data_IF_279961908103
#
_entry.id   IF_279961908103
#
_cell.length_a   1.000
_cell.length_b   1.000
_cell.length_c   1.000
_cell.angle_alpha   90.00
_cell.angle_beta   90.00
_cell.angle_gamma   90.00
#
_symmetry.space_group_name_H-M   'P 1'
#
loop_
_entity.id
_entity.type
_entity.pdbx_description
1 polymer ?
#
# COMPACT_ATOMS: atom_id res chain seq x y z
N UNK A 1 -42.50 35.62 -17.52
CA UNK A 1 -41.81 34.34 -17.19
C UNK A 1 -40.43 34.19 -17.86
N UNK A 2 -39.95 35.06 -19.37
CA UNK A 2 -38.46 35.22 -19.46
C UNK A 2 -37.16 35.52 -18.91
N UNK A 3 -37.63 36.77 -18.23
CA UNK A 3 -36.80 37.61 -17.20
C UNK A 3 -35.95 36.80 -15.77
N UNK A 4 -36.93 35.33 -15.42
CA UNK A 4 -36.19 35.05 -14.43
C UNK A 4 -35.56 33.79 -13.98
N UNK A 5 -35.71 33.36 -15.72
CA UNK A 5 -34.99 32.10 -16.02
C UNK A 5 -33.88 32.18 -16.25
N UNK A 6 -33.35 33.64 -16.99
CA UNK A 6 -31.98 34.00 -17.49
C UNK A 6 -31.26 34.38 -16.00
N UNK A 7 -32.05 34.85 -14.99
CA UNK A 7 -31.21 35.15 -13.60
C UNK A 7 -30.72 34.23 -12.79
N UNK A 8 -31.73 32.63 -13.00
CA UNK A 8 -31.27 31.37 -12.44
C UNK A 8 -29.95 31.24 -13.38
N UNK A 9 -30.22 30.69 -14.52
CA UNK A 9 -28.97 30.89 -15.04
C UNK A 9 -27.85 31.52 -14.93
N UNK A 10 -27.90 32.88 -15.40
CA UNK A 10 -26.91 33.47 -14.52
C UNK A 10 -26.03 33.30 -13.12
N UNK A 11 -26.82 33.22 -12.00
CA UNK A 11 -26.51 32.76 -10.46
C UNK A 11 -25.97 31.27 -10.52
N UNK A 12 -26.15 30.46 -11.62
CA UNK A 12 -25.27 29.06 -11.69
C UNK A 12 -24.50 29.53 -12.31
N UNK A 13 -24.16 29.98 -13.26
CA UNK A 13 -22.77 30.46 -14.01
C UNK A 13 -21.98 30.87 -13.24
N UNK A 14 -22.06 31.89 -12.34
CA UNK A 14 -21.89 32.50 -10.99
C UNK A 14 -21.36 31.56 -10.29
N UNK A 15 -21.78 30.40 -9.63
CA UNK A 15 -21.42 29.52 -8.86
C UNK A 15 -20.43 28.76 -9.41
N UNK A 16 -20.89 28.11 -10.73
CA UNK A 16 -19.38 27.59 -11.01
C UNK A 16 -18.05 27.98 -11.30
N UNK A 17 -18.16 29.57 -11.65
CA UNK A 17 -17.00 30.17 -12.19
C UNK A 17 -16.29 30.44 -10.76
N UNK A 18 -17.33 30.39 -10.04
CA UNK A 18 -16.36 30.62 -8.31
C UNK A 18 -15.77 29.49 -7.77
N UNK A 19 -16.58 28.17 -8.13
CA UNK A 19 -16.13 27.07 -8.19
C UNK A 19 -14.89 26.80 -8.58
N UNK A 20 -14.83 27.11 -9.70
CA UNK A 20 -13.77 26.62 -10.87
C UNK A 20 -11.97 27.69 -9.94
N UNK A 21 -12.59 28.76 -10.09
CA UNK A 21 -11.43 30.22 -9.34
C UNK A 21 -10.93 29.29 -7.79
N UNK A 22 -11.88 28.81 -7.20
CA UNK A 22 -11.31 28.61 -5.80
C UNK A 22 -10.92 26.92 -6.10
N UNK A 23 -11.26 26.22 -6.53
CA UNK A 23 -10.39 25.14 -6.91
C UNK A 23 -9.02 25.20 -7.49
N UNK A 24 -8.60 26.61 -8.56
CA UNK A 24 -7.88 26.82 -9.19
C UNK A 24 -6.57 27.70 -7.95
N UNK A 25 -7.64 28.27 -7.26
CA UNK A 25 -6.36 28.99 -5.96
C UNK A 25 -6.44 27.92 -4.86
N UNK A 26 -6.95 26.89 -4.61
CA UNK A 26 -6.50 26.14 -3.52
C UNK A 26 -5.32 24.90 -4.21
N UNK A 27 -5.53 24.68 -5.75
CA UNK A 27 -3.94 24.27 -6.79
C UNK A 27 -3.10 24.82 -6.59
N UNK A 28 -3.14 25.98 -6.68
CA UNK A 28 -1.81 26.93 -6.64
C UNK A 28 -1.52 27.24 -5.08
N UNK A 29 -2.25 27.32 -4.40
CA UNK A 29 -1.87 27.52 -2.94
C UNK A 29 -0.88 25.90 -2.20
N UNK A 30 -1.71 24.62 -2.55
CA UNK A 30 -1.20 23.80 -2.56
C UNK A 30 0.51 23.99 -2.80
N UNK A 31 0.98 23.50 -4.63
CA UNK A 31 1.48 23.97 -4.88
C UNK A 31 2.96 25.04 -4.34
N UNK A 32 2.35 25.92 -3.69
CA UNK A 32 3.29 27.28 -3.19
C UNK A 32 3.65 26.17 -1.89
N UNK A 33 2.73 25.91 -1.04
CA UNK A 33 3.36 25.32 0.34
C UNK A 33 4.33 23.82 -0.26
N UNK A 34 4.24 23.38 -1.92
CA UNK A 34 5.42 21.95 -1.49
C UNK A 34 6.51 22.87 -2.15
N UNK A 35 5.88 23.77 -2.71
CA UNK A 35 7.41 24.47 -3.11
C UNK A 35 7.98 25.04 -2.28
N UNK A 36 7.37 25.88 -0.97
CA UNK A 36 8.28 26.37 0.60
C UNK A 36 8.57 25.02 1.21
N UNK A 37 7.67 24.00 1.16
CA UNK A 37 8.74 23.04 2.18
C UNK A 37 9.76 22.75 1.34
N UNK A 38 9.98 22.10 0.34
CA UNK A 38 10.68 21.53 -1.01
C UNK A 38 11.70 22.79 -0.58
N UNK A 39 12.01 24.00 -1.02
CA UNK A 39 13.03 24.99 -0.87
C UNK A 39 13.51 25.09 0.74
N UNK A 40 12.60 25.30 1.76
CA UNK A 40 13.20 25.21 2.91
C UNK A 40 13.56 23.98 3.44
N UNK A 41 13.53 22.82 2.64
CA UNK A 41 14.39 21.38 2.96
C UNK A 41 15.40 21.62 2.05
N UNK A 42 15.31 21.98 0.92
CA UNK A 42 17.05 22.41 0.22
C UNK A 42 18.06 23.26 1.22
N UNK A 43 17.15 24.63 1.33
CA UNK A 43 18.10 25.94 1.98
C UNK A 43 18.84 24.98 3.53
N UNK A 44 17.75 23.97 4.32
CA UNK A 44 17.71 23.48 5.51
C UNK A 44 18.75 22.39 5.48
N UNK A 45 19.28 21.90 4.15
CA UNK A 45 20.50 20.79 3.61
C UNK A 45 21.49 22.04 3.44
N UNK A 46 21.54 23.05 3.29
CA UNK A 46 22.86 23.53 3.31
C UNK A 46 23.89 23.26 4.19
N UNK A 47 25.74 23.03 3.59
CA UNK A 47 26.64 22.74 4.29
C UNK A 47 26.76 23.83 5.62
N UNK A 48 26.27 24.64 5.81
CA UNK A 48 26.90 25.41 6.94
C UNK A 48 25.50 24.93 8.11
N UNK A 49 24.36 24.57 7.46
CA UNK A 49 23.17 24.29 8.39
C UNK A 49 23.32 23.21 9.24
N UNK A 50 23.94 21.79 8.16
CA UNK A 50 24.04 20.51 8.62
C UNK A 50 25.12 20.85 10.11
N UNK A 51 26.28 21.14 10.37
CA UNK A 51 27.02 21.69 11.20
C UNK A 51 26.26 21.63 13.03
N UNK A 52 25.12 22.86 12.49
CA UNK A 52 24.46 23.44 13.36
C UNK A 52 23.00 22.60 14.07
N UNK A 53 23.00 21.70 12.95
CA UNK A 53 21.87 20.68 13.26
C UNK A 53 22.40 19.34 13.97
N UNK A 54 23.96 19.03 13.63
CA UNK A 54 24.36 18.37 14.86
C UNK A 54 24.42 18.66 16.33
N UNK A 55 24.80 19.97 16.46
CA UNK A 55 24.66 20.55 17.68
C UNK A 55 23.63 21.04 18.41
N UNK A 56 22.77 20.94 17.37
CA UNK A 56 21.13 20.78 18.12
C UNK A 56 21.04 19.67 18.41
N UNK A 57 20.24 18.39 17.80
CA UNK A 57 21.09 16.85 18.36
C UNK A 57 21.07 16.54 19.90
N UNK A 58 22.45 17.20 19.92
CA UNK A 58 23.24 17.09 20.90
C UNK A 58 22.44 17.85 22.20
N UNK A 59 21.95 19.00 21.73
CA UNK A 59 21.12 19.87 22.98
C UNK A 59 19.67 18.82 22.89
N UNK A 60 19.52 18.80 22.29
CA UNK A 60 18.11 17.81 22.01
C UNK A 60 17.77 16.35 23.17
N UNK A 61 18.81 15.75 22.86
CA UNK A 61 19.45 14.30 23.44
C UNK A 61 18.82 14.61 24.83
N UNK A 62 19.46 15.70 25.55
CA UNK A 62 19.82 15.91 27.15
C UNK A 62 18.23 16.56 27.80
N UNK A 63 17.35 16.36 26.63
CA UNK A 63 16.21 17.31 27.14
C UNK A 63 15.14 15.73 26.81
N UNK A 64 15.20 14.44 26.03
CA UNK A 64 14.70 13.20 26.50
C UNK A 64 15.04 12.93 28.01
N UNK A 65 13.52 12.12 28.64
CA UNK A 65 13.73 11.55 29.27
C UNK A 65 13.98 10.23 29.40
N UNK A 66 13.35 9.43 28.55
CA UNK A 66 13.88 7.84 28.09
C UNK A 66 14.43 7.70 26.83
N UNK A 67 15.61 7.31 26.06
CA UNK A 67 16.32 7.42 25.26
C UNK A 67 16.72 5.68 24.68
N UNK A 68 16.10 5.77 23.12
CA UNK A 68 16.14 3.80 23.22
C UNK A 68 17.72 3.74 23.51
N UNK A 69 17.75 2.75 23.34
CA UNK A 69 18.83 1.51 23.16
C UNK A 69 19.41 1.29 22.13
N UNK A 70 17.71 0.65 21.08
CA UNK A 70 17.77 0.47 19.89
C UNK A 70 16.65 0.62 19.48
N UNK A 71 17.03 1.34 17.96
CA UNK A 71 15.78 1.72 17.13
C UNK A 71 15.70 0.44 16.18
N UNK A 72 14.34 0.72 15.85
CA UNK A 72 14.26 -0.72 14.22
C UNK A 72 13.79 0.62 13.05
N UNK A 73 13.51 0.29 12.27
CA UNK A 73 13.73 1.24 10.79
C UNK A 73 12.92 0.23 9.81
N UNK A 74 11.54 0.37 9.46
CA UNK A 74 10.81 -0.81 8.67
C UNK A 74 11.04 0.57 7.34
N UNK A 75 11.54 -0.69 5.94
CA UNK A 75 11.02 0.71 4.76
C UNK A 75 9.70 -0.55 4.16
N UNK A 76 8.81 0.23 4.56
CA UNK A 76 7.82 -0.47 3.34
C UNK A 76 7.72 0.92 2.11
N UNK A 77 8.54 1.23 1.47
CA UNK A 77 8.24 1.86 0.25
C UNK A 77 8.99 1.51 -1.19
N UNK A 78 8.32 1.73 -1.98
CA UNK A 78 8.91 0.81 -3.53
C UNK A 78 10.10 1.33 -4.25
N UNK A 79 10.64 2.12 -3.74
CA UNK A 79 11.88 2.72 -3.93
C UNK A 79 12.87 2.89 -2.75
N UNK A 80 13.92 3.02 -3.11
CA UNK A 80 14.78 3.52 -1.52
C UNK A 80 15.46 4.37 -2.10
N UNK A 81 15.99 5.39 -1.10
CA UNK A 81 16.61 6.43 -0.90
C UNK A 81 17.71 6.66 -0.46
N UNK A 82 18.61 6.11 -0.80
CA UNK A 82 20.41 5.66 -0.59
C UNK A 82 20.56 7.20 0.52
N UNK A 83 19.97 8.02 -0.04
CA UNK A 83 20.88 9.60 1.18
C UNK A 83 20.03 9.88 2.08
N UNK A 84 18.32 9.40 2.07
CA UNK A 84 18.22 9.94 3.44
C UNK A 84 18.02 8.42 4.09
N UNK A 85 18.02 7.34 3.97
CA UNK A 85 18.87 6.19 4.66
C UNK A 85 19.81 6.51 5.26
N UNK A 86 21.16 7.40 4.73
CA UNK A 86 22.37 8.11 5.42
C UNK A 86 22.15 8.61 6.21
N UNK A 87 21.38 9.41 6.17
CA UNK A 87 21.12 11.06 7.20
C UNK A 87 20.18 10.12 8.08
N UNK A 88 19.72 9.13 8.06
CA UNK A 88 18.60 8.19 9.26
C UNK A 88 19.73 7.81 10.27
N UNK A 89 20.88 6.96 9.50
CA UNK A 89 22.17 6.17 10.25
C UNK A 89 22.87 7.44 10.97
N UNK A 90 23.04 8.65 10.12
CA UNK A 90 23.70 9.55 10.69
C UNK A 90 23.31 10.26 12.08
N UNK A 91 21.94 10.45 12.06
CA UNK A 91 21.42 11.23 12.88
C UNK A 91 21.17 10.37 14.11
N UNK A 92 20.83 8.88 13.89
CA UNK A 92 20.78 8.11 14.93
C UNK A 92 22.71 7.99 15.89
N UNK A 93 23.31 8.30 15.25
CA UNK A 93 24.31 8.04 15.59
C UNK A 93 25.12 9.31 16.30
N UNK A 94 24.39 10.43 15.65
CA UNK A 94 24.69 11.52 16.32
C UNK A 94 23.83 12.21 17.92
N UNK A 95 22.77 11.57 17.93
CA UNK A 95 21.51 11.23 19.05
C UNK A 95 21.97 10.26 19.72
N UNK A 96 23.22 9.38 19.66
CA UNK A 96 23.88 8.66 20.51
C UNK A 96 23.12 7.25 20.86
N UNK A 97 22.72 6.90 19.26
CA UNK A 97 21.96 5.75 19.75
C UNK A 97 22.80 4.40 19.57
N UNK A 98 23.09 3.39 19.91
CA UNK A 98 24.09 2.44 19.97
C UNK A 98 23.86 1.43 19.14
N UNK A 99 22.16 1.08 18.80
CA UNK A 99 21.90 0.18 18.21
C UNK A 99 20.86 0.50 17.18
N UNK A 100 21.35 0.16 15.43
CA UNK A 100 20.00 0.34 15.11
C UNK A 100 19.50 -0.66 13.91
N UNK A 101 18.68 -0.99 14.08
CA UNK A 101 18.50 -2.30 12.74
C UNK A 101 17.23 -1.52 11.42
N UNK A 102 17.86 -1.61 10.27
CA UNK A 102 17.22 -1.40 9.08
C UNK A 102 16.28 -2.79 8.21
N UNK A 103 14.98 -2.89 8.59
CA UNK A 103 14.22 -3.99 7.89
C UNK A 103 13.92 -3.08 6.35
N UNK A 104 14.18 -3.87 5.30
CA UNK A 104 13.82 -3.98 4.01
C UNK A 104 13.46 -5.18 3.26
N UNK A 105 11.30 -5.41 3.35
CA UNK A 105 10.75 -6.55 3.03
C UNK A 105 11.32 -7.55 1.39
N UNK A 106 11.64 -6.51 1.12
CA UNK A 106 11.90 -6.48 -0.73
C UNK A 106 13.87 -6.93 -1.02
N UNK A 107 14.08 -6.89 0.23
CA UNK A 107 15.92 -7.68 0.65
C UNK A 107 16.72 -6.40 -0.83
N UNK A 108 15.91 -4.82 -1.12
CA UNK A 108 16.78 -4.50 -1.66
C UNK A 108 18.28 -3.98 -1.03
N UNK A 109 18.26 -3.77 0.37
CA UNK A 109 18.83 -3.22 1.17
C UNK A 109 20.40 -3.97 1.51
N UNK A 110 20.34 -5.31 1.22
CA UNK A 110 21.15 -6.31 1.67
C UNK A 110 21.72 -6.62 0.33
N UNK A 111 21.31 -6.24 -0.50
CA UNK A 111 22.12 -6.55 -2.22
C UNK A 111 23.95 -5.99 -1.78
N UNK A 112 24.91 -6.44 -2.32
CA UNK A 112 26.15 -6.32 -1.94
C UNK A 112 26.55 -4.63 -2.66
N UNK A 113 26.31 -4.73 -3.76
CA UNK A 113 26.45 -3.21 -4.72
C UNK A 113 26.28 -1.66 -3.78
N UNK A 114 24.59 -2.46 -3.34
CA UNK A 114 23.67 -1.33 -2.63
C UNK A 114 24.05 -1.19 -0.94
N UNK A 115 24.85 -1.82 -0.48
CA UNK A 115 25.86 -1.96 0.74
C UNK A 115 26.80 -0.77 0.29
N UNK A 116 27.61 -1.22 -0.46
CA UNK A 116 28.84 -0.49 -0.45
C UNK A 116 28.39 0.86 -0.63
N UNK A 117 27.52 1.33 -1.60
CA UNK A 117 26.86 2.63 -1.86
C UNK A 117 26.43 3.49 -0.79
N UNK A 118 26.17 2.63 -0.33
CA UNK A 118 25.01 3.09 1.31
C UNK A 118 26.32 3.68 2.34
N UNK A 119 27.39 2.30 2.18
CA UNK A 119 28.39 2.96 3.05
C UNK A 119 29.55 3.80 2.65
N UNK A 120 29.60 4.54 1.66
CA UNK A 120 29.93 5.40 1.30
C UNK A 120 29.56 6.58 1.55
N UNK A 121 28.26 6.55 1.12
CA UNK A 121 27.13 7.78 1.31
C UNK A 121 27.05 7.76 2.90
N UNK A 122 27.10 6.94 3.57
CA UNK A 122 27.05 7.51 5.57
C UNK A 122 28.37 8.28 5.63
N UNK A 123 29.48 7.39 5.63
CA UNK A 123 31.14 8.45 5.28
C UNK A 123 30.76 9.56 4.80
N UNK A 124 30.60 10.03 3.72
CA UNK A 124 30.34 11.56 2.94
C UNK A 124 29.30 12.18 4.10
N UNK A 125 27.99 11.84 4.30
CA UNK A 125 26.94 12.20 5.27
C UNK A 125 27.82 12.58 6.05
N UNK A 126 28.48 11.61 7.06
CA UNK A 126 29.46 11.86 8.37
C UNK A 126 30.29 12.97 7.87
N UNK A 127 31.18 13.07 7.09
CA UNK A 127 32.03 14.60 6.77
C UNK A 127 30.82 15.88 6.66
N UNK A 128 29.93 15.65 6.22
CA UNK A 128 29.08 17.07 5.77
C UNK A 128 28.55 17.57 7.49
N UNK A 129 28.17 16.49 8.23
CA UNK A 129 27.86 17.14 9.47
C UNK A 129 28.79 17.32 10.68
N UNK A 130 29.93 16.15 10.74
CA UNK A 130 30.76 16.44 11.73
C UNK A 130 31.89 17.25 11.35
N UNK A 131 32.76 17.50 9.81
CA UNK A 131 33.56 17.93 9.52
C UNK A 131 35.19 17.08 9.65
N UNK A 132 36.01 17.47 10.75
CA UNK A 132 37.39 16.97 10.97
C UNK A 132 36.64 15.99 12.00
N UNK A 133 35.61 16.36 12.80
CA UNK A 133 35.47 15.16 14.18
C UNK A 133 34.75 14.24 13.85
N UNK A 134 34.44 13.67 12.23
CA UNK A 134 34.40 12.50 11.85
C UNK A 134 34.73 11.15 12.12
N UNK A 135 36.06 10.92 12.59
CA UNK A 135 37.00 10.28 13.28
C UNK A 135 36.35 9.80 14.59
N UNK A 136 35.93 10.89 15.13
CA UNK A 136 35.70 10.11 16.43
C UNK A 136 34.02 9.55 16.46
N UNK A 137 33.53 9.47 15.68
CA UNK A 137 32.08 8.51 15.54
C UNK A 137 32.43 7.43 14.76
N UNK A 138 31.70 6.26 15.24
CA UNK A 138 32.01 5.08 14.51
C UNK A 138 30.92 4.50 13.71
N UNK A 139 30.89 4.06 12.84
CA UNK A 139 29.54 3.14 12.34
C UNK A 139 30.27 1.77 11.49
N UNK A 140 29.34 0.99 12.24
CA UNK A 140 29.66 -0.72 12.30
C UNK A 140 28.61 -1.38 11.66
N UNK A 141 29.08 -1.62 10.59
CA UNK A 141 28.25 -2.51 9.79
C UNK A 141 28.38 -3.85 10.07
N UNK A 142 27.29 -4.64 10.46
CA UNK A 142 27.22 -6.26 10.89
C UNK A 142 26.58 -6.78 10.40
N UNK A 143 27.30 -8.03 9.79
CA UNK A 143 26.91 -9.20 8.90
C UNK A 143 26.49 -10.35 9.87
N UNK A 144 25.90 -10.87 9.68
CA UNK A 144 25.54 -12.46 10.36
C UNK A 144 27.02 -13.40 10.80
N UNK A 145 28.27 -13.61 10.78
CA UNK A 145 28.86 -14.10 11.00
C UNK A 145 30.05 -13.40 12.11
N UNK A 146 29.85 -11.99 12.26
CA UNK A 146 29.87 -11.60 13.21
C UNK A 146 29.64 -11.28 14.17
N UNK A 147 30.35 -12.35 15.36
CA UNK A 147 29.63 -11.94 16.84
C UNK A 147 30.72 -10.22 17.16
N UNK A 148 29.55 -9.64 17.67
CA UNK A 148 30.12 -8.26 18.51
C UNK A 148 31.11 -8.83 19.48
N UNK A 149 32.47 -9.10 19.04
CA UNK A 149 33.59 -9.42 20.30
C UNK A 149 32.82 -9.03 21.45
N UNK A 150 32.59 -9.33 22.43
CA UNK A 150 32.36 -8.57 24.03
C UNK A 150 33.35 -8.51 24.98
N UNK A 151 34.60 -8.49 23.82
CA UNK A 151 35.56 -7.66 24.47
C UNK A 151 36.46 -6.35 23.59
N UNK A 152 36.00 -5.42 23.88
CA UNK A 152 36.55 -4.12 23.14
C UNK A 152 38.08 -3.71 23.89
N UNK A 153 38.43 -4.39 24.96
CA UNK A 153 39.56 -4.30 25.26
C UNK A 153 40.92 -4.94 24.51
N UNK A 154 41.92 -4.50 24.11
CA UNK A 154 43.13 -5.69 23.69
C UNK A 154 43.27 -5.75 22.16
N UNK A 155 43.43 -4.31 21.12
CA UNK A 155 45.25 -4.34 21.06
C UNK A 155 45.26 -2.61 20.13
N UNK A 156 46.14 -1.92 20.68
CA UNK A 156 46.96 -0.86 19.67
C UNK A 156 46.66 0.10 18.71
N UNK A 157 46.14 1.11 19.62
CA UNK A 157 46.15 2.47 18.72
C UNK A 157 45.84 2.79 17.79
N UNK A 158 44.86 3.85 18.37
CA UNK A 158 44.94 5.57 18.58
C UNK A 158 42.89 5.99 18.45
N UNK A 159 42.59 6.65 19.53
CA UNK A 159 41.55 7.35 19.20
C UNK A 159 40.25 7.04 20.13
N UNK A 160 40.29 7.46 21.38
CA UNK A 160 38.51 7.28 22.05
C UNK A 160 37.97 7.60 21.37
N UNK A 161 36.98 6.54 20.58
CA UNK A 161 35.63 6.78 19.45
C UNK A 161 34.72 7.65 20.99
N UNK A 162 34.32 8.69 20.18
CA UNK A 162 32.94 9.15 22.14
C UNK A 162 31.84 8.44 21.19
N UNK A 163 31.55 7.66 20.03
CA UNK A 163 30.38 7.05 20.04
C UNK A 163 30.43 6.09 19.14
N UNK A 164 29.58 4.93 19.09
CA UNK A 164 29.82 4.10 18.40
C UNK A 164 28.57 3.72 17.96
N UNK A 165 27.90 3.51 16.45
CA UNK A 165 26.77 2.97 15.78
C UNK A 165 26.95 1.58 15.90
N UNK A 166 26.06 0.44 16.20
CA UNK A 166 26.47 -0.85 15.06
C UNK A 166 24.95 -1.23 14.69
N UNK A 167 25.17 -1.21 12.98
CA UNK A 167 23.77 -1.14 11.71
C UNK A 167 23.90 -2.71 11.86
N UNK A 168 22.51 -3.18 11.64
CA UNK A 168 22.38 -4.35 10.89
C UNK A 168 21.17 -4.09 10.11
N UNK A 169 21.31 -4.70 8.87
CA UNK A 169 20.45 -4.88 7.42
C UNK A 169 19.81 -5.86 8.16
N UNK A 170 18.37 -5.88 7.61
CA UNK A 170 17.30 -7.27 7.74
C UNK A 170 16.62 -7.32 6.21
N UNK A 171 16.13 -8.39 6.38
CA UNK A 171 15.14 -8.78 5.18
C UNK A 171 13.99 -9.31 5.76
N UNK A 172 13.29 -10.33 4.54
CA UNK A 172 12.25 -10.94 5.06
C UNK A 172 12.47 -12.35 5.65
N UNK A 173 13.78 -12.42 5.26
CA UNK A 173 14.53 -14.04 5.30
C UNK A 173 14.81 -13.91 6.50
N UNK A 174 15.25 -12.93 7.52
CA UNK A 174 15.84 -12.88 9.11
C UNK A 174 14.59 -12.98 9.82
N UNK A 175 13.35 -12.45 9.14
CA UNK A 175 11.74 -12.71 10.33
C UNK A 175 11.57 -14.22 10.14
N UNK A 176 10.26 -14.50 9.82
CA UNK A 176 10.15 -15.48 9.56
C UNK A 176 10.78 -16.86 9.08
N UNK A 177 11.81 -16.65 8.56
CA UNK A 177 12.69 -17.69 7.87
C UNK A 177 13.71 -17.87 8.44
N UNK A 178 14.05 -17.10 9.30
CA UNK A 178 15.21 -17.00 11.04
C UNK A 178 14.36 -18.58 11.84
N UNK A 179 13.04 -17.86 12.14
CA UNK A 179 12.19 -18.70 13.19
C UNK A 179 12.28 -20.31 12.66
N UNK A 180 12.13 -20.70 11.45
CA UNK A 180 11.74 -21.69 10.31
C UNK A 180 13.04 -21.95 10.48
N UNK A 181 14.01 -21.70 10.49
CA UNK A 181 15.41 -22.10 10.48
C UNK A 181 16.04 -23.07 11.85
N UNK A 182 15.80 -22.32 12.68
CA UNK A 182 16.37 -22.04 13.97
C UNK A 182 15.23 -23.24 14.37
N UNK A 183 14.36 -23.35 14.24
CA UNK A 183 13.59 -24.47 14.69
C UNK A 183 13.61 -25.98 14.02
N UNK A 184 14.16 -25.91 12.36
CA UNK A 184 14.37 -27.16 11.97
C UNK A 184 15.80 -27.96 12.32
N UNK A 185 16.76 -26.61 12.74
CA UNK A 185 17.97 -26.71 13.50
C UNK A 185 17.75 -27.46 14.66
N UNK A 186 17.17 -26.77 16.02
CA UNK A 186 16.46 -27.98 16.93
C UNK A 186 16.00 -28.94 16.63
N UNK A 187 15.32 -29.47 15.90
CA UNK A 187 14.18 -30.55 15.39
C UNK A 187 15.88 -31.58 15.29
N UNK A 188 16.69 -31.16 14.29
CA UNK A 188 17.63 -32.35 13.66
C UNK A 188 18.55 -32.20 14.88
N UNK A 189 18.50 -31.66 15.76
CA UNK A 189 19.57 -31.54 17.27
C UNK A 189 18.95 -32.84 17.82
N UNK A 190 17.44 -32.82 18.27
CA UNK A 190 16.54 -33.79 19.13
C UNK A 190 17.01 -34.86 18.02
N UNK A 191 16.57 -35.08 16.66
CA UNK A 191 17.03 -36.09 16.33
C UNK A 191 18.24 -36.96 15.98
N UNK A 192 19.13 -35.84 16.20
CA UNK A 192 20.33 -36.46 16.25
C UNK A 192 21.04 -37.22 17.69
N UNK A 193 20.00 -36.94 18.83
CA UNK A 193 19.78 -37.26 20.50
C UNK A 193 20.66 -36.19 20.96
N UNK A 194 20.86 -35.33 20.59
CA UNK A 194 22.06 -33.64 21.11
C UNK A 194 21.30 -33.12 22.19
N UNK A 195 19.76 -32.86 21.95
CA UNK A 195 18.88 -32.10 22.63
C UNK A 195 17.64 -33.04 23.53
N UNK A 196 17.26 -32.63 24.20
CA UNK A 196 15.76 -33.53 24.73
C UNK A 196 14.86 -32.11 24.37
N UNK A 197 13.55 -32.78 24.26
CA UNK A 197 12.23 -32.29 23.92
C UNK A 197 12.06 -31.36 25.08
N UNK A 198 12.17 -31.38 26.10
CA UNK A 198 12.00 -30.63 27.21
C UNK A 198 12.80 -29.52 27.46
N UNK A 199 14.04 -29.28 26.90
CA UNK A 199 15.07 -28.42 27.12
C UNK A 199 14.21 -27.12 25.83
N UNK A 200 13.82 -27.26 25.33
CA UNK A 200 13.32 -26.40 24.46
C UNK A 200 12.88 -25.73 24.69
N UNK A 201 12.96 -24.49 25.19
CA UNK A 201 12.55 -23.13 26.35
C UNK A 201 12.04 -21.92 25.37
N UNK A 202 11.44 -21.05 25.55
CA UNK A 202 11.84 -19.75 24.67
C UNK A 202 12.71 -18.97 25.12
N UNK A 203 13.62 -19.14 25.71
CA UNK A 203 15.31 -18.66 26.28
C UNK A 203 16.34 -19.12 25.17
N UNK A 204 15.76 -20.45 25.38
CA UNK A 204 16.80 -21.44 24.54
C UNK A 204 16.40 -20.72 23.34
N UNK A 205 15.72 -21.21 22.63
CA UNK A 205 15.00 -20.90 21.36
C UNK A 205 15.52 -19.38 20.55
N UNK A 206 15.40 -18.45 21.57
CA UNK A 206 15.70 -16.93 21.83
C UNK A 206 17.41 -16.87 21.52
N UNK A 207 18.41 -17.40 21.97
CA UNK A 207 19.68 -17.72 21.45
C UNK A 207 20.48 -18.39 20.74
N UNK A 208 19.25 -18.65 19.91
CA UNK A 208 19.51 -19.65 18.81
C UNK A 208 18.73 -18.81 17.03
N UNK A 209 18.29 -17.75 17.55
CA UNK A 209 17.71 -16.79 16.65
C UNK A 209 19.20 -16.25 16.12
N UNK A 210 19.59 -16.28 14.70
CA UNK A 210 20.36 -15.56 14.40
C UNK A 210 20.12 -14.05 14.21
N UNK A 211 19.14 -13.37 14.00
CA UNK A 211 18.41 -12.09 13.97
C UNK A 211 18.51 -11.50 15.14
N UNK A 212 18.44 -12.18 16.26
CA UNK A 212 19.06 -11.61 18.10
C UNK A 212 20.25 -11.93 18.17
N UNK A 213 21.35 -12.33 17.86
CA UNK A 213 22.48 -12.75 18.41
C UNK A 213 23.42 -11.13 18.36
N UNK A 214 23.70 -10.62 19.49
CA UNK A 214 24.79 -9.87 20.20
C UNK A 214 23.79 -8.06 19.85
N UNK A 215 22.13 -7.94 19.20
CA UNK A 215 21.52 -6.85 19.60
C UNK A 215 20.57 -6.70 20.57
N UNK A 216 20.03 -5.80 21.52
CA UNK A 216 19.25 -5.92 22.32
C UNK A 216 18.05 -5.71 21.90
N UNK A 217 16.72 -5.84 22.39
CA UNK A 217 15.30 -5.93 22.11
C UNK A 217 15.26 -4.53 21.45
N UNK A 218 14.47 -3.96 20.66
CA UNK A 218 14.45 -2.81 19.81
C UNK A 218 13.28 -1.95 20.62
N UNK A 219 13.33 -0.84 20.88
CA UNK A 219 12.86 0.02 22.14
C UNK A 219 11.84 0.90 21.13
N UNK A 220 12.13 1.32 20.07
CA UNK A 220 11.56 2.32 18.92
C UNK A 220 11.56 1.85 17.52
N UNK A 221 10.30 1.66 16.49
CA UNK A 221 10.12 1.45 15.33
C UNK A 221 9.87 2.18 14.96
N UNK A 222 10.66 3.04 13.61
CA UNK A 222 10.43 4.01 12.57
C UNK A 222 9.56 3.43 11.41
N UNK A 223 8.66 3.62 10.84
CA UNK A 223 7.43 2.63 9.55
C UNK A 223 7.90 4.01 8.98
N UNK A 224 8.11 3.77 7.60
CA UNK A 224 8.37 4.48 6.26
C UNK A 224 7.69 3.77 5.08
N UNK A 225 7.04 4.65 4.20
CA UNK A 225 6.14 4.44 3.78
C UNK A 225 4.23 3.72 4.16
N UNK A 226 3.95 4.12 3.03
CA UNK A 226 2.02 3.45 3.32
C UNK A 226 2.71 2.30 2.88
N UNK A 227 1.82 1.27 3.67
CA UNK A 227 1.82 -0.14 3.37
C UNK A 227 0.57 0.20 2.54
N UNK A 228 0.60 -0.05 1.58
CA UNK A 228 -1.10 -0.59 0.62
C UNK A 228 -1.55 -1.39 1.13
N UNK A 229 -2.66 -1.02 2.90
CA UNK A 229 -3.25 -2.34 3.19
C UNK A 229 -3.61 -3.18 1.83
N UNK A 230 -3.45 -4.30 2.08
CA UNK A 230 -3.84 -5.68 0.80
C UNK A 230 -5.85 -5.05 1.01
N UNK A 231 -5.90 -4.41 -0.15
CA UNK A 231 -7.76 -3.98 0.19
C UNK A 231 -8.12 -4.91 0.53
N UNK A 232 -9.08 -5.31 0.99
CA UNK A 232 -9.70 -5.69 1.44
C UNK A 232 -10.81 -6.59 0.44
N UNK A 233 -10.99 -7.91 0.17
CA UNK A 233 -11.84 -8.31 -0.97
C UNK A 233 -13.30 -7.53 -0.72
N UNK A 234 -13.56 -7.14 -1.95
CA UNK A 234 -15.15 -6.87 -1.38
C UNK A 234 -16.04 -7.72 -0.62
N UNK A 235 -17.05 -7.54 0.26
CA UNK A 235 -17.80 -8.66 1.01
C UNK A 235 -18.70 -8.96 -0.07
N UNK A 236 -18.32 -10.24 -0.50
CA UNK A 236 -19.36 -10.76 -1.86
C UNK A 236 -20.54 -11.67 -0.78
N UNK A 237 -21.80 -11.03 -0.77
CA UNK A 237 -23.03 -11.99 -0.08
C UNK A 237 -23.87 -12.48 -1.28
N UNK A 238 -24.57 -13.55 -1.15
CA UNK A 238 -25.48 -14.09 -1.45
C UNK A 238 -26.95 -13.98 -0.82
N UNK A 239 -27.80 -13.04 -1.71
CA UNK A 239 -29.27 -13.41 -0.61
C UNK A 239 -30.08 -13.63 -1.42
N UNK A 240 -31.22 -14.37 -0.78
CA UNK A 240 -32.31 -15.10 -1.47
C UNK A 240 -33.63 -13.52 -1.54
N UNK A 241 -33.90 -13.00 -2.51
CA UNK A 241 -35.41 -11.92 -2.54
C UNK A 241 -35.21 -11.68 -3.92
N UNK A 242 -36.09 -10.61 -4.34
CA UNK A 242 -35.97 -9.40 -5.51
C UNK A 242 -35.02 -8.74 -5.52
N UNK A 243 -33.90 -8.89 -6.02
CA UNK A 243 -32.72 -8.08 -6.80
C UNK A 243 -33.10 -6.54 -6.98
N UNK A 244 -34.72 -5.89 -6.74
CA UNK A 244 -35.19 -4.84 -7.27
C UNK A 244 -35.29 -4.23 -5.68
N UNK A 245 -35.35 -4.74 -4.52
CA UNK A 245 -35.02 -4.59 -3.44
C UNK A 245 -34.42 -4.09 -2.81
N UNK A 246 -33.17 -3.92 -3.55
CA UNK A 246 -31.86 -3.26 -2.93
C UNK A 246 -32.25 -2.02 -2.52
N UNK A 247 -31.49 -1.45 -1.87
CA UNK A 247 -31.03 0.20 -1.56
C UNK A 247 -30.84 1.36 -2.66
N UNK A 248 -31.44 1.91 -2.70
CA UNK A 248 -31.43 3.40 -4.26
C UNK A 248 -30.19 3.49 -3.82
N UNK A 249 -29.20 3.53 -2.88
CA UNK A 249 -28.01 3.91 -3.04
C UNK A 249 -26.74 2.77 -3.61
N UNK A 250 -27.24 2.03 -3.66
CA UNK A 250 -26.84 0.80 -4.73
C UNK A 250 -26.84 0.83 -6.03
N UNK A 251 -25.87 0.58 -6.70
CA UNK A 251 -25.34 0.24 -8.07
C UNK A 251 -25.86 -1.13 -8.29
N UNK A 252 -26.69 -1.53 -9.65
CA UNK A 252 -26.91 -2.24 -10.34
C UNK A 252 -26.47 -2.21 -11.60
N UNK A 253 -26.49 -4.19 -11.57
CA UNK A 253 -25.93 -4.90 -13.02
C UNK A 253 -26.85 -5.61 -13.57
N UNK A 254 -26.37 -6.32 -14.59
CA UNK A 254 -27.34 -7.39 -15.42
C UNK A 254 -26.29 -7.35 -16.66
N UNK A 255 -26.91 -8.83 -17.60
CA UNK A 255 -26.44 -8.62 -19.00
C UNK A 255 -27.44 -8.46 -19.70
N UNK A 256 -26.90 -7.97 -21.05
CA UNK A 256 -27.33 -7.63 -22.07
C UNK A 256 -26.86 -8.28 -23.58
N UNK A 257 -27.77 -8.36 -25.08
CA UNK A 257 -27.07 -8.20 -25.96
C UNK A 257 -26.42 -6.63 -26.52
N UNK A 258 -25.81 -6.92 -27.38
CA UNK A 258 -24.82 -5.82 -27.80
C UNK A 258 -25.88 -4.96 -29.33
N UNK A 259 -27.35 -5.78 -29.32
CA UNK A 259 -28.79 -5.38 -30.24
C UNK A 259 -29.63 -4.86 -29.13
N UNK A 260 -29.18 -5.10 -27.79
CA UNK A 260 -29.73 -4.54 -26.64
C UNK A 260 -31.68 -4.57 -26.81
N UNK A 261 -31.86 -6.03 -27.02
CA UNK A 261 -33.36 -6.95 -26.70
C UNK A 261 -33.30 -7.30 -26.05
N UNK A 262 -33.83 -6.66 -24.94
CA UNK A 262 -34.51 -7.20 -23.77
C UNK A 262 -35.94 -7.58 -24.01
N UNK A 263 -35.86 -8.84 -23.84
CA UNK A 263 -37.54 -9.01 -24.06
C UNK A 263 -38.10 -9.80 -22.88
N UNK A 264 -37.14 -10.79 -22.68
CA UNK A 264 -37.45 -11.99 -21.34
C UNK A 264 -36.54 -11.95 -19.84
N UNK A 265 -36.47 -12.24 -19.16
CA UNK A 265 -36.27 -12.32 -17.58
C UNK A 265 -35.89 -11.09 -17.04
N UNK A 266 -35.00 -10.90 -16.44
CA UNK A 266 -35.02 -9.72 -15.38
C UNK A 266 -34.29 -8.78 -16.45
N UNK A 267 -33.67 -8.78 -17.93
CA UNK A 267 -33.81 -7.49 -18.49
C UNK A 267 -34.69 -7.13 -18.79
N UNK A 268 -36.24 -7.79 -19.05
CA UNK A 268 -37.26 -6.59 -19.21
C UNK A 268 -37.61 -6.28 -18.47
N UNK A 269 -37.76 -6.67 -17.44
CA UNK A 269 -37.76 -5.87 -16.17
C UNK A 269 -36.87 -4.46 -15.80
N UNK A 270 -35.71 -4.58 -16.15
CA UNK A 270 -34.88 -3.30 -16.11
C UNK A 270 -35.07 -2.69 -17.28
N UNK A 271 -35.77 -3.02 -17.98
CA UNK A 271 -35.97 -1.73 -19.66
C UNK A 271 -37.09 -1.41 -18.99
N UNK A 272 -37.98 -2.13 -18.52
CA UNK A 272 -39.64 -1.62 -17.85
C UNK A 272 -39.48 -0.64 -16.32
N UNK A 273 -38.26 -0.72 -15.84
CA UNK A 273 -37.94 -0.13 -14.70
C UNK A 273 -37.19 1.31 -14.82
N UNK A 274 -35.98 1.02 -15.51
CA UNK A 274 -34.94 2.10 -15.81
C UNK A 274 -35.06 3.05 -17.43
N UNK A 275 -35.93 2.24 -18.01
CA UNK A 275 -36.31 3.06 -19.60
C UNK A 275 -34.76 3.50 -20.28
N UNK A 276 -34.80 4.56 -20.69
CA UNK A 276 -33.39 4.62 -21.12
C UNK A 276 -32.68 3.83 -22.41
N UNK A 277 -33.66 3.37 -23.11
CA UNK A 277 -33.23 2.30 -24.11
C UNK A 277 -32.03 2.99 -25.54
N UNK A 278 -33.37 4.17 -25.98
CA UNK A 278 -32.35 5.44 -27.06
C UNK A 278 -30.84 5.65 -26.40
N UNK A 279 -30.77 5.77 -24.80
CA UNK A 279 -29.45 6.52 -24.60
C UNK A 279 -28.22 5.32 -24.52
N UNK A 280 -28.34 4.20 -24.10
CA UNK A 280 -28.29 2.81 -24.41
C UNK A 280 -28.03 2.47 -25.87
N UNK A 281 -28.73 2.66 -26.99
CA UNK A 281 -28.14 2.73 -28.35
C UNK A 281 -26.97 3.71 -28.94
N UNK A 282 -26.95 4.79 -27.91
CA UNK A 282 -25.94 5.93 -28.26
C UNK A 282 -24.42 5.85 -27.83
N UNK A 283 -24.58 5.48 -26.99
CA UNK A 283 -23.39 4.33 -26.50
C UNK A 283 -22.69 3.54 -27.58
N UNK A 284 -23.38 2.33 -28.54
CA UNK A 284 -22.51 1.91 -28.95
C UNK A 284 -21.86 1.16 -28.46
N UNK A 285 -21.89 0.14 -27.56
CA UNK A 285 -21.25 -0.19 -26.50
C UNK A 285 -21.01 -1.76 -27.29
N UNK A 286 -19.79 -2.36 -27.56
CA UNK A 286 -19.40 -4.10 -28.28
C UNK A 286 -19.43 -4.48 -27.10
N UNK A 287 -19.14 -5.97 -27.56
CA UNK A 287 -19.35 -7.05 -26.41
C UNK A 287 -17.85 -7.11 -26.10
N UNK A 288 -17.95 -7.51 -24.56
CA UNK A 288 -16.73 -7.14 -23.29
C UNK A 288 -16.87 -6.01 -22.67
N UNK A 289 -17.92 -4.72 -23.46
CA UNK A 289 -17.92 -3.46 -22.75
C UNK A 289 -19.22 -3.66 -21.77
N UNK A 290 -19.06 -2.51 -20.95
CA UNK A 290 -20.57 -1.92 -20.19
C UNK A 290 -21.19 -1.10 -20.95
N UNK A 291 -22.48 -0.96 -20.86
CA UNK A 291 -23.17 0.67 -21.17
C UNK A 291 -23.67 0.86 -19.69
N UNK A 292 -23.79 1.89 -19.69
CA UNK A 292 -24.24 2.67 -18.13
C UNK A 292 -25.29 3.30 -18.47
N UNK A 293 -26.07 3.50 -17.41
CA UNK A 293 -27.34 4.45 -17.22
C UNK A 293 -27.48 5.07 -15.61
N UNK A 294 -27.29 6.55 -15.49
CA UNK A 294 -26.88 7.26 -14.47
C UNK A 294 -28.74 7.40 -13.97
N UNK A 295 -29.08 7.13 -13.14
CA UNK A 295 -30.57 7.01 -12.27
C UNK A 295 -30.39 7.43 -10.61
N UNK A 296 -30.47 8.68 -10.75
CA UNK A 296 -30.50 9.52 -8.99
C UNK A 296 -28.97 9.60 -8.93
N UNK A 297 -28.91 8.41 -7.34
CA UNK A 297 -26.96 8.56 -7.07
C UNK A 297 -26.23 7.48 -7.43
N UNK A 298 -27.41 6.36 -7.59
CA UNK A 298 -26.96 5.24 -9.04
C UNK A 298 -26.87 4.87 -10.24
N UNK A 299 -25.70 4.03 -10.38
CA UNK A 299 -25.33 3.51 -11.80
C UNK A 299 -26.03 2.11 -11.99
N UNK A 300 -26.51 2.11 -13.47
CA UNK A 300 -27.65 1.13 -13.84
C UNK A 300 -26.53 0.53 -14.84
N UNK A 301 -25.97 -1.02 -14.99
CA UNK A 301 -24.94 -1.24 -15.44
C UNK A 301 -25.41 -2.73 -16.50
N UNK A 302 -25.26 -2.34 -17.50
CA UNK A 302 -25.56 -2.92 -18.56
C UNK A 302 -24.04 -4.01 -19.20
N UNK A 303 -23.80 -5.10 -19.07
CA UNK A 303 -22.68 -5.75 -19.37
C UNK A 303 -22.93 -6.13 -20.57
N UNK A 304 -22.08 -5.66 -22.02
CA UNK A 304 -22.38 -6.73 -23.50
C UNK A 304 -21.84 -7.81 -23.22
N UNK A 305 -22.35 -8.94 -23.29
CA UNK A 305 -22.05 -10.12 -23.27
C UNK A 305 -22.21 -11.16 -24.32
N UNK A 306 -22.61 -10.49 -25.49
CA UNK A 306 -22.97 -11.31 -26.53
C UNK A 306 -23.66 -10.40 -28.05
N UNK A 307 -23.66 -10.92 -29.04
CA UNK A 307 -23.37 -9.93 -30.00
C UNK A 307 -25.44 -9.65 -30.44
N UNK A 308 -25.95 -10.75 -30.24
CA UNK A 308 -27.39 -11.20 -30.44
C UNK A 308 -27.80 -11.73 -28.93
N UNK A 309 -29.08 -11.72 -28.77
CA UNK A 309 -29.70 -11.66 -28.11
C UNK A 309 -30.33 -12.94 -27.73
N UNK A 310 -30.40 -13.88 -28.87
CA UNK A 310 -30.06 -15.59 -28.78
C UNK A 310 -29.10 -16.51 -28.76
N UNK A 311 -28.28 -15.82 -28.71
CA UNK A 311 -26.53 -15.92 -29.13
C UNK A 311 -26.09 -16.73 -27.04
N UNK A 312 -25.20 -17.42 -26.73
CA UNK A 312 -24.69 -17.67 -25.55
C UNK A 312 -24.03 -16.83 -25.18
N UNK A 313 -23.70 -16.21 -23.68
CA UNK A 313 -22.52 -15.24 -23.90
C UNK A 313 -21.28 -16.51 -23.43
N UNK A 314 -20.17 -15.49 -23.29
CA UNK A 314 -18.95 -16.81 -23.07
C UNK A 314 -17.90 -16.08 -21.89
N UNK A 315 -17.14 -16.96 -21.20
CA UNK A 315 -17.24 -16.32 -19.72
C UNK A 315 -15.81 -15.54 -19.95
N UNK A 316 -15.21 -15.13 -21.40
CA UNK A 316 -14.13 -14.26 -21.61
C UNK A 316 -15.07 -12.93 -22.13
N UNK A 317 -16.19 -13.05 -22.61
CA UNK A 317 -17.16 -11.53 -22.40
C UNK A 317 -17.12 -11.39 -21.75
N UNK A 318 -17.94 -12.07 -20.43
CA UNK A 318 -18.59 -11.79 -18.87
C UNK A 318 -17.00 -10.70 -17.94
N UNK A 319 -16.35 -11.47 -18.53
CA UNK A 319 -14.97 -11.34 -17.16
C UNK A 319 -14.53 -10.03 -17.86
N UNK A 320 -14.62 -9.69 -19.40
CA UNK A 320 -13.87 -8.27 -19.60
C UNK A 320 -14.83 -7.28 -19.95
N UNK A 321 -16.40 -7.52 -19.64
CA UNK A 321 -17.49 -6.51 -18.98
C UNK A 321 -17.47 -6.42 -17.79
N UNK A 322 -17.10 -7.44 -16.90
CA UNK A 322 -16.78 -7.09 -15.45
C UNK A 322 -15.45 -6.64 -15.35
N UNK A 323 -14.74 -5.94 -15.97
CA UNK A 323 -13.60 -5.77 -15.43
C UNK A 323 -13.77 -3.98 -16.43
N UNK A 324 -14.65 -3.58 -17.22
CA UNK A 324 -14.89 -2.37 -17.64
C UNK A 324 -16.06 -1.94 -16.55
N UNK A 325 -16.78 -2.77 -15.92
CA UNK A 325 -17.60 -2.29 -15.11
C UNK A 325 -16.93 -1.50 -13.65
N UNK A 326 -16.14 -2.67 -13.53
CA UNK A 326 -15.09 -2.35 -12.32
C UNK A 326 -14.39 -0.73 -12.78
N UNK A 327 -13.87 -0.44 -13.32
CA UNK A 327 -13.17 0.50 -13.99
C UNK A 327 -14.13 1.75 -14.09
N UNK A 328 -15.39 1.46 -14.17
CA UNK A 328 -16.03 2.84 -14.11
C UNK A 328 -16.35 2.74 -12.76
N UNK A 329 -16.91 1.70 -11.83
CA UNK A 329 -16.95 1.79 -10.27
C UNK A 329 -15.93 2.59 -9.61
N UNK A 330 -14.49 2.39 -9.97
CA UNK A 330 -13.43 3.26 -9.85
C UNK A 330 -13.32 4.48 -9.93
N UNK A 331 -13.84 4.65 -11.21
CA UNK A 331 -13.46 6.20 -11.13
C UNK A 331 -14.50 7.18 -10.96
N UNK A 332 -15.95 6.40 -10.60
CA UNK A 332 -17.06 7.29 -10.25
C UNK A 332 -17.29 7.09 -8.97
N UNK A 333 -16.49 6.38 -7.75
CA UNK A 333 -16.74 6.29 -6.27
C UNK A 333 -18.06 5.19 -6.32
N UNK A 334 -18.20 4.46 -6.69
CA UNK A 334 -19.21 3.38 -6.78
C UNK A 334 -18.90 2.42 -5.29
N UNK A 335 -19.46 2.19 -4.41
CA UNK A 335 -19.21 1.49 -3.17
C UNK A 335 -20.14 0.12 -3.11
N UNK A 336 -21.02 0.09 -3.23
CA UNK A 336 -22.03 -1.04 -3.20
C UNK A 336 -22.80 -1.60 -4.73
N UNK A 337 -22.62 -2.40 -4.96
CA UNK A 337 -23.41 -3.31 -6.24
C UNK A 337 -24.42 -4.24 -6.22
N UNK A 338 -25.38 -4.37 -6.66
CA UNK A 338 -26.49 -5.69 -6.46
C UNK A 338 -26.29 -6.16 -7.87
N UNK A 339 -26.43 -7.54 -8.03
CA UNK A 339 -26.86 -8.30 -9.54
C UNK A 339 -27.31 -9.50 -9.39
N UNK A 340 -27.89 -10.38 -10.16
CA UNK A 340 -28.25 -11.42 -9.84
C UNK A 340 -26.93 -12.32 -10.25
N UNK A 341 -27.37 -13.87 -10.42
CA UNK A 341 -26.26 -14.67 -10.63
C UNK A 341 -25.71 -14.24 -12.52
N UNK A 342 -25.12 -13.28 -12.58
CA UNK A 342 -24.60 -12.80 -13.79
C UNK A 342 -24.40 -14.32 -14.86
N UNK A 343 -24.71 -14.20 -16.15
CA UNK A 343 -24.76 -14.99 -16.88
C UNK A 343 -25.23 -16.61 -17.00
N UNK A 344 -25.74 -16.64 -15.72
CA UNK A 344 -26.23 -18.56 -15.38
C UNK A 344 -27.88 -18.82 -15.77
N UNK A 345 -28.49 -17.82 -15.40
CA UNK A 345 -29.66 -18.23 -15.81
C UNK A 345 -30.02 -18.86 -17.40
N UNK A 346 -30.74 -18.03 -18.25
CA UNK A 346 -31.57 -17.95 -19.46
C UNK A 346 -29.92 -18.11 -20.33
N UNK A 347 -28.85 -17.93 -20.04
CA UNK A 347 -27.15 -17.73 -20.82
C UNK A 347 -26.57 -19.01 -20.35
N UNK A 348 -26.82 -20.07 -18.91
CA UNK A 348 -26.53 -21.13 -18.64
C UNK A 348 -24.96 -21.18 -18.34
N UNK A 349 -23.98 -19.90 -18.03
CA UNK A 349 -23.33 -20.25 -17.42
C UNK A 349 -23.23 -21.02 -16.31
N UNK A 350 -22.06 -21.67 -15.45
CA UNK A 350 -21.97 -22.26 -14.59
C UNK A 350 -21.57 -21.26 -13.40
N UNK A 351 -22.77 -21.06 -11.84
CA UNK A 351 -22.29 -20.25 -10.83
C UNK A 351 -21.27 -20.90 -10.42
N UNK A 352 -20.74 -21.59 -10.12
CA UNK A 352 -19.34 -21.99 -9.21
C UNK A 352 -17.85 -21.13 -9.93
N UNK A 353 -18.08 -21.45 -11.45
CA UNK A 353 -16.99 -20.67 -12.82
C UNK A 353 -17.52 -19.10 -12.67
N UNK A 354 -18.18 -18.45 -12.45
CA UNK A 354 -18.99 -16.78 -12.68
C UNK A 354 -18.60 -16.79 -11.03
N UNK A 355 -18.65 -16.99 -10.20
CA UNK A 355 -18.06 -16.80 -8.89
C UNK A 355 -16.81 -16.63 -8.97
N UNK A 356 -15.75 -17.37 -9.24
CA UNK A 356 -14.55 -17.41 -9.30
C UNK A 356 -13.91 -16.57 -9.89
N UNK A 357 -14.65 -16.04 -11.16
CA UNK A 357 -14.33 -14.89 -12.31
C UNK A 357 -14.67 -13.91 -11.21
N UNK A 358 -15.95 -13.63 -10.77
CA UNK A 358 -16.25 -12.36 -10.09
C UNK A 358 -15.06 -11.79 -9.33
N UNK A 359 -14.67 -12.50 -7.69
CA UNK A 359 -14.01 -12.46 -6.81
C UNK A 359 -12.82 -12.16 -7.38
N UNK A 360 -11.81 -12.75 -8.58
CA UNK A 360 -11.25 -12.96 -9.16
C UNK A 360 -11.08 -11.11 -9.75
N UNK A 361 -11.89 -10.48 -10.62
CA UNK A 361 -11.95 -9.52 -11.15
C UNK A 361 -11.76 -8.46 -10.00
N UNK A 362 -12.55 -8.48 -8.92
CA UNK A 362 -12.82 -7.18 -8.25
C UNK A 362 -12.19 -7.72 -6.71
N UNK A 363 -11.21 -8.91 -6.57
CA UNK A 363 -10.37 -8.61 -5.34
C UNK A 363 -9.70 -7.25 -4.96
N UNK A 364 -8.92 -6.25 -5.85
CA UNK A 364 -8.62 -4.96 -5.53
C UNK A 364 -9.44 -3.81 -6.05
N UNK A 365 -10.60 -3.83 -6.09
CA UNK A 365 -11.59 -3.20 -6.40
C UNK A 365 -11.74 -2.36 -4.96
N UNK A 366 -12.64 -1.02 -5.60
CA UNK A 366 -12.90 0.16 -4.46
C UNK A 366 -14.23 -0.48 -3.72
N UNK A 367 -15.14 -1.34 -4.32
CA UNK A 367 -16.32 -1.51 -3.36
C UNK A 367 -16.04 -2.27 -2.06
N UNK A 368 -17.14 -1.64 -1.55
CA UNK A 368 -16.99 -2.36 -0.35
C UNK A 368 -18.30 -3.57 0.07
N UNK A 369 -19.13 -3.48 -0.50
CA UNK A 369 -19.64 -4.71 -1.23
C UNK A 369 -20.50 -4.89 -2.34
N UNK A 370 -20.57 -6.31 -2.28
CA UNK A 370 -20.98 -6.88 -3.93
C UNK A 370 -22.24 -8.10 -3.48
N UNK A 371 -23.47 -7.36 -3.49
CA UNK A 371 -24.95 -8.44 -3.31
C UNK A 371 -25.23 -9.24 -4.23
N UNK A 372 -25.04 -10.26 -4.12
CA UNK A 372 -25.80 -11.60 -5.72
C UNK A 372 -27.33 -12.18 -4.90
N UNK A 373 -28.49 -11.53 -6.01
CA UNK A 373 -29.42 -11.95 -5.57
C UNK A 373 -29.71 -12.70 -6.45
N UNK A 374 -30.64 -13.99 -5.58
CA UNK A 374 -31.43 -15.21 -5.97
C UNK A 374 -32.65 -15.23 -6.18
N UNK A 375 -33.13 -15.93 -6.53
CA UNK A 375 -34.90 -15.83 -6.46
C UNK A 375 -35.00 -17.71 -5.72
#
# INVERSE_FOLDING_TARGET
>A
MGRILDRLGFYKFLSFLLLFLLRQWYRLYVRCIVLWRTASVRLLCSPGLRKQHAETIFVLRKKLKRFPQHIGVVLAENKLFLSELANLVVWSLLSGVPYLSIYDPKGMVKQGEVIEKLQEQVISTQHEYLGRDYQLYKVVFHEEKDTPKRNGLLNGHTGSSKETLYLRLLDNGDSRGDIINTARHLCSQVKEGKLDVSGITVDEFGQHLSSSLGFPEVDLVLKFGIREEKKEMPDIQEVKGDLFSCPESTSLAHCISADIRMGKGIAAIFKKKFAGVSELQTQKKSVGEVAILKRGDRHVYYLITKAKYFEKPTYAAVEKSLNAMKKHCEEHGVKALAMPRIGCGLDGLEWKQMNEIIEKVFQDSSLDVITIYTL
#
